data_IF_228179180048
#
_entry.id   IF_228179180048
#
_cell.length_a   1.000
_cell.length_b   1.000
_cell.length_c   1.000
_cell.angle_alpha   90.00
_cell.angle_beta   90.00
_cell.angle_gamma   90.00
#
_symmetry.space_group_name_H-M   'P 1'
#
loop_
_entity.id
_entity.type
_entity.pdbx_description
1 polymer ?
#
# COMPACT_ATOMS: atom_id res chain seq x y z
N UNK A 1 25.88 13.10 -7.26
CA UNK A 1 24.42 12.40 -6.40
C UNK A 1 24.19 11.09 -7.93
N UNK A 2 24.04 9.95 -7.12
CA UNK A 2 23.19 8.93 -8.38
C UNK A 2 21.92 9.31 -8.32
N UNK A 3 21.92 8.22 -9.94
CA UNK A 3 20.44 8.75 -10.40
C UNK A 3 19.41 8.24 -9.69
N UNK A 4 19.18 7.35 -8.97
CA UNK A 4 18.50 6.65 -7.72
C UNK A 4 18.24 7.92 -6.51
N UNK A 5 18.87 8.16 -6.34
CA UNK A 5 19.10 9.92 -5.08
C UNK A 5 18.45 11.03 -6.21
N UNK A 6 18.09 10.85 -7.24
CA UNK A 6 17.66 12.17 -8.35
C UNK A 6 16.24 11.18 -8.54
N UNK A 7 15.85 10.36 -8.84
CA UNK A 7 14.37 10.21 -8.46
C UNK A 7 13.60 9.92 -7.72
N UNK A 8 14.45 9.55 -6.14
CA UNK A 8 13.47 9.69 -5.28
C UNK A 8 12.71 10.99 -4.67
N UNK A 9 14.52 12.33 -5.13
CA UNK A 9 14.11 13.33 -5.02
C UNK A 9 12.75 13.83 -5.53
N UNK A 10 12.68 13.51 -6.85
CA UNK A 10 11.83 13.48 -7.97
C UNK A 10 10.41 13.17 -7.48
N UNK A 11 10.51 12.18 -6.81
CA UNK A 11 9.41 11.38 -6.69
C UNK A 11 8.28 12.15 -5.34
N UNK A 12 9.21 12.59 -4.05
CA UNK A 12 9.07 13.30 -2.90
C UNK A 12 8.10 14.43 -3.83
N UNK A 13 8.99 15.29 -4.47
CA UNK A 13 8.60 16.97 -5.01
C UNK A 13 7.11 16.42 -6.09
N UNK A 14 7.11 15.26 -6.34
CA UNK A 14 6.09 15.15 -7.32
C UNK A 14 4.94 14.82 -6.16
N UNK A 15 4.67 13.98 -5.11
CA UNK A 15 4.30 13.66 -4.26
C UNK A 15 3.52 14.84 -3.58
N UNK A 16 4.85 15.85 -3.07
CA UNK A 16 4.31 17.43 -2.44
C UNK A 16 3.27 18.31 -3.33
N UNK A 17 3.85 18.32 -4.45
CA UNK A 17 2.93 18.77 -5.93
C UNK A 17 1.44 18.34 -5.63
N UNK A 18 1.46 17.19 -5.36
CA UNK A 18 -0.18 16.41 -5.62
C UNK A 18 -0.48 16.67 -4.15
N UNK A 19 0.07 17.01 -3.41
CA UNK A 19 -0.80 17.19 -1.96
C UNK A 19 -0.91 15.95 -1.08
N UNK A 20 -0.40 14.71 -1.49
CA UNK A 20 -0.48 13.53 -1.00
C UNK A 20 -0.13 13.48 0.77
N UNK A 21 0.88 14.25 1.04
CA UNK A 21 1.67 14.84 2.25
C UNK A 21 -0.10 15.41 3.07
N UNK A 22 -0.35 16.04 2.49
CA UNK A 22 -1.79 16.83 3.01
C UNK A 22 -2.92 15.64 2.98
N UNK A 23 -3.47 14.79 2.14
CA UNK A 23 -4.15 13.37 2.27
C UNK A 23 -3.61 12.52 3.21
N UNK A 24 -2.84 12.51 3.42
CA UNK A 24 -2.07 11.19 4.52
C UNK A 24 -2.31 12.14 6.01
N UNK A 25 -2.30 13.57 6.17
CA UNK A 25 -2.80 13.95 7.68
C UNK A 25 -4.42 13.41 7.57
N UNK A 26 -5.19 14.13 6.27
CA UNK A 26 -6.52 14.05 6.52
C UNK A 26 -6.55 12.76 6.70
N UNK A 27 -6.10 11.90 6.20
CA UNK A 27 -6.84 10.02 6.71
C UNK A 27 -6.32 9.86 8.13
N UNK A 28 -5.23 10.28 8.72
CA UNK A 28 -4.81 10.35 10.01
C UNK A 28 -5.67 10.89 10.79
N UNK A 29 -6.26 11.94 10.79
CA UNK A 29 -7.17 12.63 11.38
C UNK A 29 -8.40 12.03 11.55
N UNK A 30 -8.99 11.35 9.91
CA UNK A 30 -10.08 10.55 9.96
C UNK A 30 -10.27 9.27 11.04
N UNK A 31 -9.17 8.34 10.93
CA UNK A 31 -9.25 7.53 11.70
C UNK A 31 -8.49 7.66 13.21
N UNK A 32 -8.08 8.80 13.78
CA UNK A 32 -8.31 9.14 14.83
C UNK A 32 -9.40 9.80 15.55
N UNK A 33 -10.03 10.57 14.94
CA UNK A 33 -11.48 10.42 14.45
C UNK A 33 -12.37 9.49 15.27
N UNK A 34 -12.08 8.10 14.55
CA UNK A 34 -12.85 6.99 14.36
C UNK A 34 -12.69 6.13 16.02
N UNK A 35 -11.15 6.11 16.27
CA UNK A 35 -10.93 5.53 17.55
C UNK A 35 -10.13 6.55 18.61
N UNK A 36 -10.19 7.66 18.57
CA UNK A 36 -10.32 8.27 20.38
C UNK A 36 -11.51 7.96 20.92
N UNK A 37 -12.81 8.30 20.35
CA UNK A 37 -13.82 8.03 21.31
C UNK A 37 -14.17 6.28 21.63
N UNK A 38 -13.38 5.83 20.99
CA UNK A 38 -13.83 4.90 21.52
C UNK A 38 -12.97 4.02 22.92
N UNK A 39 -13.93 3.21 23.79
CA UNK A 39 -13.32 2.50 25.10
C UNK A 39 -11.82 1.66 24.30
N UNK A 40 -11.49 2.01 25.24
CA UNK A 40 -9.80 1.24 25.44
C UNK A 40 -9.88 -0.22 24.97
N UNK A 41 -10.62 -1.06 25.32
CA UNK A 41 -10.52 -2.38 24.71
C UNK A 41 -10.88 -2.54 23.55
N UNK A 42 -12.18 -1.62 22.84
CA UNK A 42 -12.80 -2.08 21.68
C UNK A 42 -11.90 -1.02 20.98
N UNK A 43 -11.03 -0.17 21.03
CA UNK A 43 -9.82 0.72 20.57
C UNK A 43 -8.85 -0.50 20.11
N UNK A 44 -8.17 -1.24 20.86
CA UNK A 44 -7.20 -2.06 20.55
C UNK A 44 -7.93 -3.43 19.59
N UNK A 45 -9.12 -3.97 19.74
CA UNK A 45 -9.83 -4.41 18.81
C UNK A 45 -9.88 -3.91 16.98
N UNK A 46 -10.27 -2.83 17.08
CA UNK A 46 -10.74 -2.10 16.13
C UNK A 46 -9.72 -1.41 15.21
N UNK A 47 -8.04 -1.35 15.71
CA UNK A 47 -6.85 -0.59 15.24
C UNK A 47 -6.43 -1.42 13.94
N UNK A 48 -6.29 -2.61 14.39
CA UNK A 48 -5.84 -3.54 12.94
C UNK A 48 -6.07 -3.05 11.81
N UNK A 49 -7.63 -3.29 12.25
CA UNK A 49 -9.06 -2.77 10.80
C UNK A 49 -8.87 -1.63 10.14
N UNK A 50 -8.38 -0.60 10.85
CA UNK A 50 -8.19 0.75 10.77
C UNK A 50 -6.85 1.09 9.83
N UNK A 51 -5.51 0.27 10.78
CA UNK A 51 -4.30 0.12 9.61
C UNK A 51 -4.64 -0.37 8.27
N UNK A 52 -5.10 -1.72 8.55
CA UNK A 52 -5.18 -2.07 7.37
C UNK A 52 -6.38 -1.14 5.82
N UNK A 53 -7.06 -0.66 6.62
CA UNK A 53 -7.71 0.39 6.03
C UNK A 53 -7.02 1.71 5.91
N UNK A 54 -5.92 1.93 6.22
CA UNK A 54 -5.12 3.33 5.84
C UNK A 54 -4.03 2.82 4.87
N UNK A 55 -4.08 1.31 4.93
CA UNK A 55 -2.75 0.99 4.41
C UNK A 55 -3.62 0.63 2.66
N UNK A 56 -4.83 0.58 3.01
CA UNK A 56 -5.50 0.41 1.74
C UNK A 56 -5.70 2.17 0.82
N UNK A 57 -6.05 3.21 1.88
CA UNK A 57 -5.98 4.66 1.60
C UNK A 57 -4.65 5.12 0.69
N UNK A 58 -4.07 4.73 1.90
CA UNK A 58 -2.11 5.53 0.96
C UNK A 58 -1.53 4.19 0.21
N UNK A 59 -1.80 2.72 0.15
CA UNK A 59 -1.05 1.90 -0.54
C UNK A 59 -1.81 1.69 -1.55
N UNK A 60 -3.02 1.99 -1.61
CA UNK A 60 -4.15 1.34 -3.09
C UNK A 60 -4.38 3.07 -3.69
N UNK A 61 -4.88 3.82 -2.98
CA UNK A 61 -5.22 4.85 -3.90
C UNK A 61 -4.28 6.01 -4.14
N UNK A 62 -3.31 6.23 -3.20
CA UNK A 62 -2.50 7.16 -3.61
C UNK A 62 -1.87 7.16 -4.86
N UNK A 63 -0.87 5.19 -4.89
CA UNK A 63 0.06 5.29 -6.38
C UNK A 63 -1.05 5.31 -7.59
N UNK A 64 -2.56 4.92 -7.58
CA UNK A 64 -3.16 5.15 -8.87
C UNK A 64 -3.28 6.53 -8.81
N UNK A 65 -3.95 7.25 -7.98
CA UNK A 65 -3.79 8.66 -7.96
C UNK A 65 -2.69 9.67 -8.60
N UNK A 66 -1.38 8.89 -8.50
CA UNK A 66 0.06 9.49 -8.89
C UNK A 66 0.16 9.25 -10.12
N UNK A 67 -0.77 7.93 -10.84
CA UNK A 67 -0.37 7.32 -12.18
C UNK A 67 -1.23 8.54 -13.17
N UNK A 68 -2.58 8.38 -12.07
CA UNK A 68 -3.61 9.51 -13.42
C UNK A 68 -3.01 10.61 -13.56
N UNK A 69 -2.54 11.55 -12.32
CA UNK A 69 -1.81 12.35 -12.23
C UNK A 69 -0.80 12.29 -13.51
N UNK A 70 0.12 11.23 -13.82
CA UNK A 70 1.16 11.53 -14.56
C UNK A 70 0.66 10.77 -15.75
N UNK A 71 -0.31 10.55 -16.19
CA UNK A 71 -1.04 10.19 -17.48
C UNK A 71 -1.52 12.03 -17.87
N UNK A 72 -2.18 12.30 -17.08
CA UNK A 72 -2.73 13.60 -17.23
C UNK A 72 -1.96 14.66 -17.31
N UNK A 73 -0.52 14.80 -16.88
CA UNK A 73 0.38 15.85 -17.44
C UNK A 73 1.58 15.05 -18.45
N UNK A 74 1.07 13.80 -18.99
CA UNK A 74 2.11 13.34 -19.61
C UNK A 74 3.63 12.80 -19.09
N UNK A 75 3.39 13.16 -17.96
CA UNK A 75 5.37 12.60 -17.63
C UNK A 75 5.45 11.61 -17.55
N UNK A 76 4.46 10.27 -17.95
CA UNK A 76 4.82 8.81 -18.22
C UNK A 76 5.32 8.43 -19.62
N UNK A 77 5.00 9.48 -20.44
CA UNK A 77 5.77 9.58 -21.82
C UNK A 77 7.34 10.28 -21.45
N UNK A 78 7.29 11.24 -20.83
CA UNK A 78 8.75 12.10 -20.10
C UNK A 78 9.67 10.72 -20.23
N UNK A 79 8.99 9.83 -19.24
CA UNK A 79 9.74 8.84 -18.30
C UNK A 79 10.37 8.05 -19.57
N UNK A 80 9.82 7.81 -20.92
CA UNK A 80 10.07 6.53 -21.89
C UNK A 80 11.79 7.21 -22.67
N UNK A 81 10.92 8.51 -22.74
CA UNK A 81 12.21 9.45 -23.35
C UNK A 81 13.51 10.15 -22.13
N UNK A 82 13.71 9.23 -21.18
CA UNK A 82 14.64 10.08 -20.29
C UNK A 82 15.43 8.43 -20.08
N UNK A 83 16.68 8.48 -19.38
CA UNK A 83 17.77 7.59 -19.09
C UNK A 83 16.90 6.92 -17.44
N UNK A 84 16.07 7.30 -16.78
CA UNK A 84 15.57 6.50 -15.73
C UNK A 84 14.79 5.26 -16.26
N UNK A 85 15.34 4.69 -14.91
CA UNK A 85 14.71 3.06 -15.86
C UNK A 85 13.54 2.67 -14.77
N UNK A 86 12.57 2.10 -15.51
CA UNK A 86 11.34 1.63 -15.23
C UNK A 86 11.71 1.36 -13.43
N UNK A 87 12.58 0.13 -13.35
CA UNK A 87 12.92 -0.16 -11.78
C UNK A 87 13.29 1.39 -11.02
N UNK A 88 13.39 2.49 -11.40
CA UNK A 88 14.19 3.35 -10.35
C UNK A 88 13.17 3.80 -9.98
N UNK A 89 12.13 3.92 -11.53
CA UNK A 89 10.73 5.06 -10.95
C UNK A 89 10.15 4.41 -9.96
N UNK A 90 9.81 3.23 -10.66
CA UNK A 90 8.29 2.38 -9.14
C UNK A 90 9.56 1.80 -8.33
N UNK A 91 10.29 1.53 -7.85
CA UNK A 91 11.03 1.51 -6.84
C UNK A 91 11.04 3.04 -5.80
N UNK A 92 11.50 4.04 -6.43
CA UNK A 92 10.94 5.21 -5.64
C UNK A 92 9.59 5.37 -5.30
N UNK A 93 8.60 5.28 -5.79
CA UNK A 93 6.81 5.33 -5.39
C UNK A 93 6.94 4.25 -4.68
N UNK A 94 7.55 2.96 -4.63
CA UNK A 94 7.20 1.88 -3.37
C UNK A 94 7.62 1.93 -2.09
N UNK A 95 9.06 2.91 -2.04
CA UNK A 95 9.70 3.16 -0.87
C UNK A 95 8.94 4.45 -0.49
N UNK A 96 9.29 5.53 -0.93
CA UNK A 96 7.89 6.93 -0.43
C UNK A 96 6.81 6.46 0.35
N UNK A 97 5.70 5.78 -0.79
CA UNK A 97 4.61 5.79 -0.30
C UNK A 97 4.42 4.55 0.72
N UNK A 98 5.48 3.26 0.80
CA UNK A 98 5.42 2.51 2.30
C UNK A 98 5.85 3.19 3.45
N UNK A 99 6.82 4.01 3.07
CA UNK A 99 7.37 4.74 4.08
C UNK A 99 6.28 6.02 4.43
N UNK A 100 5.66 6.59 3.98
CA UNK A 100 4.27 7.43 4.44
C UNK A 100 3.37 6.39 4.84
N UNK A 101 2.77 5.00 4.86
CA UNK A 101 2.06 4.67 5.29
C UNK A 101 2.45 4.45 6.09
N UNK A 102 3.39 3.93 7.03
CA UNK A 102 4.58 3.16 7.92
C UNK A 102 4.47 4.32 8.83
N UNK A 103 5.09 5.49 8.56
CA UNK A 103 5.08 6.38 9.53
C UNK A 103 3.83 6.63 9.92
N UNK A 104 2.33 6.89 8.98
CA UNK A 104 1.32 7.04 9.76
C UNK A 104 0.43 5.86 10.20
N UNK A 105 1.02 4.88 10.53
CA UNK A 105 0.45 3.77 11.19
C UNK A 105 1.43 3.82 12.48
N UNK A 106 2.76 4.23 12.65
CA UNK A 106 3.15 4.39 13.47
C UNK A 106 2.71 5.63 14.36
N UNK A 107 2.44 7.12 13.53
CA UNK A 107 1.92 8.06 14.44
C UNK A 107 0.22 7.89 14.56
N UNK A 108 -0.50 7.24 14.07
CA UNK A 108 -1.84 6.51 14.56
C UNK A 108 -1.64 5.89 15.63
N UNK A 109 -1.21 4.38 15.76
CA UNK A 109 -0.59 4.04 16.96
C UNK A 109 -0.23 4.71 18.43
N UNK A 110 0.57 5.29 17.80
CA UNK A 110 1.49 6.06 18.79
C UNK A 110 0.40 7.16 19.57
N UNK A 111 -0.41 7.88 18.68
CA UNK A 111 -1.68 8.27 19.43
C UNK A 111 -2.61 7.48 19.83
N UNK A 112 -3.19 6.87 19.88
CA UNK A 112 -3.83 5.79 20.58
C UNK A 112 -3.61 4.91 21.66
N UNK A 113 -2.62 4.73 21.74
CA UNK A 113 -1.83 3.87 22.28
C UNK A 113 -1.06 4.13 22.95
N UNK A 114 -0.10 5.44 23.11
CA UNK A 114 0.96 5.58 23.61
C UNK A 114 1.88 4.70 22.96
N UNK A 115 2.80 3.99 23.85
CA UNK A 115 4.30 3.78 23.93
C UNK A 115 3.65 1.59 24.30
N UNK A 116 1.90 1.51 24.31
CA UNK A 116 1.73 -0.05 24.30
C UNK A 116 1.48 -0.55 23.63
N UNK A 117 2.08 -0.53 22.07
CA UNK A 117 2.00 -1.67 21.27
C UNK A 117 3.22 -2.25 20.77
N UNK A 118 3.28 -3.70 20.13
CA UNK A 118 4.21 -3.69 19.40
C UNK A 118 4.89 -3.13 18.06
N UNK A 119 5.75 -2.32 18.46
CA UNK A 119 5.95 -1.54 16.97
C UNK A 119 7.26 -2.65 15.77
N UNK A 120 7.30 -3.68 16.19
CA UNK A 120 8.24 -4.42 14.71
C UNK A 120 6.88 -4.78 14.37
N UNK A 121 5.95 -5.70 15.36
CA UNK A 121 4.52 -6.16 14.56
C UNK A 121 3.84 -5.25 13.70
N UNK A 122 3.81 -3.68 14.07
CA UNK A 122 2.98 -2.98 13.51
C UNK A 122 4.15 -2.95 11.86
N UNK A 123 5.38 -2.30 12.43
CA UNK A 123 6.04 -2.43 11.14
C UNK A 123 6.05 -3.41 10.13
N UNK A 124 6.28 -4.81 10.52
CA UNK A 124 5.99 -5.89 9.57
C UNK A 124 4.80 -5.54 8.80
N UNK A 125 3.76 -5.38 9.93
CA UNK A 125 2.44 -5.39 8.87
C UNK A 125 2.29 -4.78 7.74
N UNK A 126 3.04 -3.25 8.16
CA UNK A 126 2.74 -2.18 6.98
C UNK A 126 3.71 -1.93 5.74
N UNK A 127 4.94 -2.69 6.14
CA UNK A 127 6.05 -2.48 5.11
C UNK A 127 6.02 -4.04 4.31
N UNK A 128 5.06 -4.36 4.96
CA UNK A 128 5.20 -6.01 3.88
C UNK A 128 3.48 -5.86 3.11
N UNK A 129 2.83 -5.08 3.73
CA UNK A 129 1.18 -5.05 3.57
C UNK A 129 0.95 -4.07 2.64
N UNK A 130 1.60 -2.99 2.63
CA UNK A 130 1.50 -1.71 1.66
C UNK A 130 1.77 -1.61 -0.07
N UNK A 131 3.36 -2.64 -0.03
CA UNK A 131 3.31 -3.03 -1.16
C UNK A 131 3.07 -3.85 -1.98
N UNK A 132 2.11 -4.90 -1.37
CA UNK A 132 1.28 -5.47 -2.14
C UNK A 132 -0.13 -5.08 -2.68
N UNK A 133 -0.45 -4.23 -2.02
CA UNK A 133 -1.62 -2.41 -2.09
C UNK A 133 -1.29 -1.92 -3.31
N UNK A 134 0.09 -1.20 -3.45
CA UNK A 134 0.58 -0.78 -4.66
C UNK A 134 0.67 -1.39 -5.80
N UNK A 135 1.61 -2.19 -5.49
CA UNK A 135 1.52 -3.21 -7.09
C UNK A 135 0.77 -3.40 -7.55
N UNK A 136 -0.24 -3.89 -6.87
CA UNK A 136 -1.63 -4.17 -7.88
C UNK A 136 -2.54 -3.17 -7.78
N UNK A 137 -2.61 -1.89 -7.22
CA UNK A 137 -3.24 -0.88 -7.75
C UNK A 137 -2.45 -0.35 -9.11
N UNK A 138 -1.10 0.11 -9.08
CA UNK A 138 -0.62 0.33 -10.14
C UNK A 138 -0.41 -0.76 -11.38
N UNK A 139 -0.98 -2.11 -10.95
CA UNK A 139 -1.08 -2.73 -12.16
C UNK A 139 -2.44 -2.61 -12.94
N UNK A 140 -3.25 -2.57 -12.23
CA UNK A 140 -4.83 -2.72 -12.19
C UNK A 140 -4.83 -0.92 -12.72
N UNK A 141 -4.51 -0.06 -12.61
CA UNK A 141 -4.79 1.49 -13.24
C UNK A 141 -3.88 1.97 -14.59
N UNK A 142 -2.86 1.18 -15.12
CA UNK A 142 -2.31 1.15 -16.28
C UNK A 142 -3.27 0.92 -17.65
N UNK A 143 -4.13 0.61 -17.32
CA UNK A 143 -4.98 0.21 -18.53
C UNK A 143 -5.83 1.32 -18.91
N UNK A 144 -6.11 1.78 -18.01
CA UNK A 144 -7.31 2.41 -18.06
C UNK A 144 -7.02 4.09 -18.19
N UNK A 145 -7.87 5.26 -19.10
CA UNK A 145 -7.24 6.32 -19.16
C UNK A 145 -7.33 7.99 -17.99
N UNK A 146 -8.73 7.01 -17.51
CA UNK A 146 -9.14 7.85 -15.92
C UNK A 146 -9.31 7.36 -14.90
N UNK A 147 -9.80 7.86 -13.67
CA UNK A 147 -9.82 7.44 -12.35
C UNK A 147 -11.06 7.37 -12.44
N UNK A 148 -11.90 7.78 -12.87
CA UNK A 148 -13.91 7.31 -13.03
C UNK A 148 -13.81 5.53 -13.75
N UNK A 149 -13.00 5.58 -14.88
CA UNK A 149 -13.24 4.66 -15.28
C UNK A 149 -12.43 3.10 -14.73
N UNK A 150 -11.67 3.98 -13.81
CA UNK A 150 -10.72 2.69 -12.98
C UNK A 150 -11.34 2.57 -11.59
N UNK A 151 -11.99 3.13 -11.02
CA UNK A 151 -12.49 3.17 -9.76
C UNK A 151 -13.73 2.07 -9.64
N UNK A 152 -14.47 1.67 -10.41
CA UNK A 152 -15.35 0.31 -10.13
C UNK A 152 -14.12 -0.86 -10.49
N UNK A 153 -14.05 -1.36 -11.64
CA UNK A 153 -12.99 -2.16 -12.11
C UNK A 153 -12.26 -2.40 -10.99
N UNK A 154 -11.40 -1.03 -10.13
CA UNK A 154 -10.58 -1.74 -8.91
C UNK A 154 -11.24 -2.24 -7.75
N UNK A 155 -12.33 -2.27 -7.45
CA UNK A 155 -13.13 -2.76 -5.91
C UNK A 155 -12.89 -4.57 -6.12
N UNK A 156 -12.68 -4.94 -7.23
CA UNK A 156 -12.67 -6.32 -7.74
C UNK A 156 -10.83 -6.74 -6.80
N UNK A 157 -9.96 -6.57 -7.42
CA UNK A 157 -9.14 -6.29 -6.83
C UNK A 157 -8.29 -6.37 -5.27
N UNK A 158 -9.01 -5.25 -5.28
CA UNK A 158 -9.24 -4.54 -3.43
C UNK A 158 -10.34 -5.76 -2.49
N UNK A 159 -11.33 -5.85 -2.81
CA UNK A 159 -12.13 -6.60 -2.26
C UNK A 159 -11.29 -7.93 -2.18
N UNK A 160 -10.53 -8.29 -3.37
CA UNK A 160 -9.99 -9.90 -2.86
C UNK A 160 -8.71 -9.23 -2.07
N UNK A 161 -7.56 -8.41 -2.07
CA UNK A 161 -6.84 -8.39 -1.01
C UNK A 161 -7.16 -8.05 0.23
N UNK A 162 -8.40 -7.39 0.68
CA UNK A 162 -9.10 -7.40 1.92
C UNK A 162 -10.10 -8.82 2.82
N UNK A 163 -10.19 -9.57 1.66
CA UNK A 163 -10.83 -10.86 2.29
C UNK A 163 -10.20 -11.74 3.23
N UNK A 164 -8.80 -11.71 4.14
CA UNK A 164 -8.43 -11.70 5.27
C UNK A 164 -9.13 -11.07 6.16
N UNK A 165 -9.59 -10.25 6.16
CA UNK A 165 -10.52 -9.63 7.41
C UNK A 165 -11.30 -10.27 7.60
N UNK A 166 -12.38 -11.54 6.73
CA UNK A 166 -13.12 -12.18 7.49
C UNK A 166 -12.65 -13.33 8.00
N UNK A 167 -11.30 -13.86 7.65
CA UNK A 167 -10.78 -15.01 8.63
C UNK A 167 -10.40 -14.26 9.55
N UNK A 168 -9.51 -12.80 10.01
CA UNK A 168 -9.51 -12.25 11.13
C UNK A 168 -10.45 -12.21 12.10
N UNK A 169 -11.62 -11.51 11.70
CA UNK A 169 -12.40 -11.18 12.15
C UNK A 169 -13.21 -12.66 12.91
N UNK A 170 -12.89 -13.58 12.29
CA UNK A 170 -13.78 -14.99 13.02
C UNK A 170 -15.33 -15.25 12.12
N UNK A 171 -15.15 -14.15 11.13
CA UNK A 171 -16.73 -14.88 10.67
C UNK A 171 -16.76 -15.64 9.75
N UNK A 172 -15.24 -16.11 9.19
CA UNK A 172 -14.98 -16.78 8.08
C UNK A 172 -14.03 -18.61 8.59
N UNK A 173 -14.65 -19.07 8.86
CA UNK A 173 -13.04 -20.50 9.11
C UNK A 173 -12.76 -20.94 7.98
N UNK A 174 -11.50 -20.47 7.54
CA UNK A 174 -10.99 -21.06 6.29
C UNK A 174 -9.90 -21.43 6.10
N UNK A 175 -8.67 -21.83 6.02
CA UNK A 175 -7.53 -21.88 5.92
C UNK A 175 -7.46 -21.35 4.00
N UNK A 176 -8.26 -20.81 3.27
CA UNK A 176 -7.72 -20.21 1.75
C UNK A 176 -7.24 -19.21 2.18
N UNK A 177 -7.75 -18.74 3.04
CA UNK A 177 -6.93 -17.40 3.00
C UNK A 177 -5.73 -16.98 3.28
N UNK A 178 -5.16 -17.92 3.38
CA UNK A 178 -3.50 -17.98 3.54
C UNK A 178 -3.15 -17.68 2.00
N UNK A 179 -3.93 -17.97 0.89
CA UNK A 179 -3.28 -18.12 -0.17
C UNK A 179 -3.58 -16.28 -0.27
N UNK A 180 -4.54 -15.53 0.03
CA UNK A 180 -4.08 -13.92 -0.18
C UNK A 180 -3.06 -13.58 0.99
N UNK A 181 -1.99 -12.82 0.35
CA UNK A 181 -1.01 -12.52 0.19
C UNK A 181 -0.57 -11.09 1.68
N UNK A 182 -2.13 -10.36 1.69
CA UNK A 182 -2.56 -9.86 2.98
C UNK A 182 -3.13 -9.92 3.93
N UNK A 183 -3.08 -11.70 4.32
CA UNK A 183 -3.22 -12.39 5.65
C UNK A 183 -2.26 -12.35 6.30
N UNK A 184 -1.20 -12.50 6.42
CA UNK A 184 0.05 -12.42 6.91
C UNK A 184 0.52 -10.86 7.22
N UNK A 185 0.71 -9.80 6.62
CA UNK A 185 0.39 -8.69 6.76
C UNK A 185 -0.82 -7.96 8.36
N UNK A 186 -1.41 -8.56 8.34
CA UNK A 186 -2.91 -8.79 8.85
C UNK A 186 -2.66 -9.17 9.98
N UNK A 187 -2.43 -10.50 10.08
CA UNK A 187 -1.60 -10.64 11.58
C UNK A 187 -0.96 -10.26 12.10
N UNK A 188 0.33 -9.65 11.41
CA UNK A 188 1.32 -8.64 11.75
C UNK A 188 0.93 -7.64 13.18
N UNK A 189 -0.55 -6.72 12.01
CA UNK A 189 -0.98 -5.71 12.37
C UNK A 189 -2.11 -6.73 13.42
N UNK A 190 -2.72 -7.45 13.65
CA UNK A 190 -3.25 -8.12 14.78
C UNK A 190 -2.10 -8.59 16.10
N UNK A 191 -0.74 -8.73 15.96
CA UNK A 191 -0.17 -9.12 17.03
C UNK A 191 0.52 -7.55 17.33
N UNK A 192 0.48 -6.57 16.54
CA UNK A 192 0.64 -4.93 17.38
C UNK A 192 0.21 -4.40 18.18
N UNK A 193 -1.29 -5.68 18.12
CA UNK A 193 -2.05 -4.80 19.29
C UNK A 193 -2.76 -5.98 20.21
N UNK A 194 -1.67 -6.71 20.55
CA UNK A 194 -1.75 -7.97 21.15
C UNK A 194 -2.90 -8.84 21.05
N UNK A 195 -3.91 -8.64 19.76
CA UNK A 195 -4.86 -9.47 19.62
C UNK A 195 -4.50 -11.09 19.21
N UNK A 196 -3.15 -11.14 18.49
CA UNK A 196 -2.71 -12.25 17.91
C UNK A 196 -1.24 -12.57 18.63
N UNK A 197 -1.11 -13.69 18.93
CA UNK A 197 -0.14 -14.37 19.26
C UNK A 197 1.02 -15.22 17.72
N UNK A 198 1.31 -14.47 17.00
CA UNK A 198 1.83 -15.02 16.08
C UNK A 198 3.05 -15.92 16.22
N UNK A 199 3.04 -17.33 15.81
CA UNK A 199 3.73 -18.33 15.74
C UNK A 199 4.97 -18.28 14.89
N UNK A 200 5.85 -18.91 15.20
CA UNK A 200 7.44 -18.37 13.74
C UNK A 200 6.76 -18.45 13.18
N UNK A 201 6.20 -19.61 12.52
CA UNK A 201 6.01 -19.79 10.71
C UNK A 201 5.12 -19.40 10.23
N UNK A 202 4.22 -18.28 11.34
CA UNK A 202 3.20 -17.22 10.96
C UNK A 202 4.36 -16.19 10.47
N UNK A 203 5.12 -15.67 11.17
CA UNK A 203 5.94 -14.65 11.54
C UNK A 203 6.65 -14.69 10.05
N UNK A 204 7.71 -15.79 9.29
CA UNK A 204 8.12 -15.98 8.56
C UNK A 204 7.50 -16.24 7.64
N UNK A 205 6.00 -16.96 7.62
CA UNK A 205 4.90 -16.55 6.31
C UNK A 205 4.52 -15.47 5.98
N UNK A 206 4.35 -14.08 7.13
CA UNK A 206 3.93 -12.37 6.53
C UNK A 206 5.24 -12.27 6.17
N UNK A 207 6.67 -12.62 6.17
CA UNK A 207 7.16 -12.26 5.17
C UNK A 207 7.97 -12.61 4.23
N UNK A 208 7.97 -13.66 4.24
CA UNK A 208 8.31 -14.25 2.54
C UNK A 208 7.25 -14.71 1.62
N UNK A 209 5.79 -14.79 2.04
CA UNK A 209 4.95 -14.86 1.08
C UNK A 209 3.96 -13.40 0.63
N UNK A 210 4.29 -12.42 1.43
CA UNK A 210 4.29 -11.35 0.64
C UNK A 210 5.34 -10.87 -0.22
N UNK A 211 6.36 -10.82 0.12
CA UNK A 211 7.65 -10.82 -0.63
C UNK A 211 7.90 -10.96 -1.98
N UNK A 212 7.54 -12.59 -1.90
CA UNK A 212 7.31 -13.16 -3.55
C UNK A 212 6.46 -12.78 -3.98
N UNK A 213 5.30 -12.48 -3.72
CA UNK A 213 4.15 -12.10 -4.10
C UNK A 213 4.73 -10.56 -5.18
N UNK A 214 5.10 -10.04 -4.06
CA UNK A 214 5.27 -8.00 -4.03
C UNK A 214 6.13 -8.58 -5.64
N UNK A 215 7.37 -9.00 -5.69
CA UNK A 215 8.11 -9.70 -6.20
C UNK A 215 7.72 -9.95 -7.65
N UNK A 216 6.39 -10.97 -8.19
CA UNK A 216 5.35 -11.18 -9.23
C UNK A 216 5.02 -10.22 -9.27
N UNK A 217 4.10 -9.42 -8.47
CA UNK A 217 3.73 -8.13 -9.26
C UNK A 217 4.67 -7.11 -9.59
N UNK A 218 5.75 -6.89 -9.25
CA UNK A 218 6.54 -5.74 -9.65
C UNK A 218 6.95 -6.11 -10.85
N UNK A 219 7.20 -7.62 -11.57
CA UNK A 219 7.23 -8.09 -12.71
C UNK A 219 6.60 -8.02 -13.67
N UNK A 220 4.99 -8.28 -13.11
CA UNK A 220 3.99 -7.67 -13.71
C UNK A 220 3.58 -6.59 -14.30
N UNK A 221 3.44 -5.09 -13.18
CA UNK A 221 3.95 -4.30 -13.37
C UNK A 221 5.00 -3.70 -14.57
N UNK A 222 6.29 -3.92 -14.61
CA UNK A 222 6.43 -3.85 -15.82
C UNK A 222 6.31 -4.17 -17.09
N UNK A 223 5.22 -5.56 -17.32
CA UNK A 223 5.03 -6.12 -18.17
C UNK A 223 4.00 -4.85 -18.70
N UNK A 224 2.96 -4.69 -17.87
CA UNK A 224 1.93 -4.00 -17.91
C UNK A 224 2.48 -2.45 -18.83
N UNK A 225 3.48 -2.08 -17.72
CA UNK A 225 3.84 -0.74 -18.32
C UNK A 225 4.37 -0.54 -19.77
N UNK A 226 4.98 -1.51 -19.87
CA UNK A 226 5.33 -1.50 -21.80
C UNK A 226 4.86 -1.54 -22.45
N UNK A 227 3.43 -2.05 -22.43
CA UNK A 227 2.16 -2.66 -23.06
C UNK A 227 1.16 -1.30 -23.26
N UNK A 228 1.27 -1.06 -21.91
CA UNK A 228 0.16 0.02 -21.95
C UNK A 228 0.64 1.56 -22.09
N UNK A 229 2.12 2.11 -22.42
CA UNK A 229 2.26 3.16 -21.50
C UNK A 229 3.63 3.03 -22.67
N UNK A 230 4.49 2.11 -23.03
CA UNK A 230 5.87 2.35 -23.87
C UNK A 230 5.45 1.86 -25.35
N UNK A 231 4.64 0.97 -26.10
CA UNK A 231 3.72 0.57 -26.83
C UNK A 231 3.21 1.58 -27.66
N UNK A 232 2.46 2.38 -26.74
CA UNK A 232 1.08 3.28 -27.24
C UNK A 232 2.33 4.63 -27.46
N UNK A 233 3.33 4.79 -26.94
CA UNK A 233 3.99 5.62 -27.48
C UNK A 233 4.60 5.86 -28.87
N UNK A 234 5.18 4.38 -29.27
CA UNK A 234 5.91 4.65 -29.86
C UNK A 234 5.00 3.98 -31.60
N UNK A 235 3.96 4.55 -31.65
CA UNK A 235 3.09 4.37 -32.63
C UNK A 235 2.40 5.48 -33.08
N UNK A 236 3.00 6.44 -32.99
CA UNK A 236 2.34 7.78 -33.57
C UNK A 236 3.53 8.29 -34.73
#
# INVERSE_FOLDING_TARGET
MSRAAGVLRLEITTQWRYRFTHAAVISGVLWLALLLPLPGELRSVAEPYVVLGDLTIVGFFFIAASVFFEKGERTLHALVASPVRFAEYLSAKLVTLTALSALLAVFVATVTHGADYHLPALLLGAVFGTPLLLLTSFVTSLPFPSVSDWFMPSVVPLTLLNLPILHYSGLVESSWFYLVPTQGPLLMLGAAFHQKSPELWQVGYAVVYPTLFALGLFWLARRVFDRYVVARTGGA
#
